data_IF_495049716784
#
_entry.id   IF_495049716784
#
_cell.length_a   1.000
_cell.length_b   1.000
_cell.length_c   1.000
_cell.angle_alpha   90.00
_cell.angle_beta   90.00
_cell.angle_gamma   90.00
#
_symmetry.space_group_name_H-M   'P 1'
#
loop_
_entity.id
_entity.type
_entity.pdbx_description
1 polymer ?
#
# COMPACT_ATOMS: atom_id res chain seq x y z
N UNK A 1 16.98 -6.53 -74.51
CA UNK A 1 16.35 -5.23 -74.49
C UNK A 1 14.69 -6.06 -73.68
N UNK A 2 14.59 -5.52 -72.50
CA UNK A 2 13.45 -5.16 -71.66
C UNK A 2 12.06 -6.57 -71.90
N UNK A 3 11.23 -7.17 -70.97
CA UNK A 3 10.93 -6.63 -69.68
C UNK A 3 10.65 -8.45 -68.67
N UNK A 4 10.97 -7.88 -67.48
CA UNK A 4 9.80 -7.61 -66.55
C UNK A 4 8.44 -8.61 -66.35
N UNK A 5 8.23 -9.47 -66.18
CA UNK A 5 6.55 -9.42 -64.86
C UNK A 5 6.62 -10.66 -63.92
N UNK A 6 6.26 -10.72 -62.68
CA UNK A 6 5.12 -11.69 -61.95
C UNK A 6 5.09 -12.64 -61.68
N UNK A 7 5.68 -13.85 -60.96
CA UNK A 7 4.98 -13.74 -60.20
C UNK A 7 5.58 -15.29 -58.55
N UNK A 8 6.15 -15.00 -58.04
CA UNK A 8 5.13 -14.81 -56.37
C UNK A 8 5.15 -16.41 -56.22
N UNK A 9 5.26 -16.40 -54.53
CA UNK A 9 4.89 -17.42 -54.09
C UNK A 9 6.39 -18.51 -53.49
N UNK A 10 7.23 -18.66 -52.27
CA UNK A 10 6.51 -18.87 -51.14
C UNK A 10 7.78 -18.67 -50.46
N UNK A 11 7.98 -17.49 -50.23
CA UNK A 11 9.01 -17.00 -48.66
C UNK A 11 8.33 -16.56 -47.75
N UNK A 12 7.47 -17.46 -46.81
CA UNK A 12 7.23 -16.86 -45.83
C UNK A 12 7.87 -17.20 -44.62
N UNK A 13 7.91 -16.14 -44.30
CA UNK A 13 8.72 -15.48 -42.48
C UNK A 13 7.98 -16.35 -41.98
N UNK A 14 9.10 -17.37 -40.92
CA UNK A 14 8.43 -17.08 -39.78
C UNK A 14 9.31 -16.03 -38.87
N UNK A 15 8.08 -15.13 -38.44
CA UNK A 15 7.71 -14.36 -37.51
C UNK A 15 7.13 -15.21 -36.15
N UNK A 16 8.25 -15.78 -35.81
CA UNK A 16 7.39 -15.88 -34.40
C UNK A 16 7.20 -14.87 -33.59
N UNK A 17 6.02 -15.11 -33.04
CA UNK A 17 5.07 -14.10 -32.17
C UNK A 17 5.66 -14.37 -30.85
N UNK A 18 6.77 -13.02 -30.64
CA UNK A 18 6.59 -13.10 -29.49
C UNK A 18 5.64 -12.16 -28.98
N UNK A 19 4.16 -12.27 -28.71
CA UNK A 19 3.42 -11.58 -28.10
C UNK A 19 4.05 -11.90 -26.44
N UNK A 20 4.79 -11.17 -25.69
CA UNK A 20 4.99 -11.09 -24.25
C UNK A 20 3.44 -11.24 -24.22
N UNK A 21 2.86 -12.10 -23.54
CA UNK A 21 1.18 -12.50 -22.63
C UNK A 21 2.05 -11.92 -20.97
N UNK A 22 1.74 -10.27 -21.25
CA UNK A 22 1.58 -10.29 -19.73
C UNK A 22 0.63 -10.54 -18.89
N UNK A 23 1.15 -11.96 -17.97
CA UNK A 23 0.47 -12.32 -17.00
C UNK A 23 -0.77 -12.00 -16.50
N UNK A 24 -2.05 -12.80 -17.47
CA UNK A 24 -3.18 -12.66 -16.71
C UNK A 24 -3.52 -13.90 -16.01
N UNK A 25 -2.77 -14.12 -14.81
CA UNK A 25 -2.88 -14.96 -13.38
C UNK A 25 -4.62 -14.93 -13.28
N UNK A 26 -5.69 -15.64 -12.93
CA UNK A 26 -7.22 -14.95 -12.46
C UNK A 26 -6.35 -14.13 -10.75
N UNK A 27 -7.09 -13.28 -11.06
CA UNK A 27 -7.29 -12.35 -9.82
C UNK A 27 -7.53 -13.30 -8.12
N UNK A 28 -8.13 -14.18 -8.65
CA UNK A 28 -8.12 -14.93 -7.13
C UNK A 28 -7.17 -15.63 -6.97
N UNK A 29 -6.02 -15.91 -7.64
CA UNK A 29 -4.72 -16.88 -7.14
C UNK A 29 -4.13 -15.64 -6.77
N UNK A 30 -3.77 -14.22 -6.80
CA UNK A 30 -3.54 -13.59 -5.84
C UNK A 30 -3.97 -12.71 -4.73
N UNK A 31 -5.34 -13.56 -4.30
CA UNK A 31 -6.34 -13.30 -3.31
C UNK A 31 -5.72 -14.63 -2.18
N UNK A 32 -5.09 -15.74 -3.04
CA UNK A 32 -4.64 -16.25 -2.17
C UNK A 32 -3.45 -16.50 -1.22
N UNK A 33 -2.58 -15.81 -1.65
CA UNK A 33 -0.91 -15.60 -1.63
C UNK A 33 -0.90 -14.54 -0.17
N UNK A 34 -0.73 -15.09 0.91
CA UNK A 34 -0.05 -14.03 2.05
C UNK A 34 0.96 -13.13 1.31
N UNK A 35 0.43 -12.10 1.06
CA UNK A 35 2.17 -11.26 0.64
C UNK A 35 2.78 -11.43 1.58
N UNK A 36 3.81 -11.85 1.19
CA UNK A 36 4.79 -11.82 1.77
C UNK A 36 5.71 -10.59 2.04
N UNK A 37 5.29 -10.08 3.36
CA UNK A 37 5.55 -8.99 3.93
C UNK A 37 7.50 -8.85 4.36
N UNK A 38 7.86 -8.95 3.01
CA UNK A 38 9.80 -8.71 3.02
C UNK A 38 10.27 -7.33 3.55
N UNK A 39 9.80 -7.25 4.52
CA UNK A 39 10.60 -5.56 4.46
C UNK A 39 10.01 -5.00 6.39
N UNK A 40 10.47 -3.98 6.52
CA UNK A 40 10.13 -3.14 7.81
C UNK A 40 8.85 -3.00 7.48
N UNK A 41 7.85 -3.18 8.73
CA UNK A 41 6.64 -2.42 8.94
C UNK A 41 7.13 -1.17 9.78
N UNK A 42 6.21 -0.33 9.27
CA UNK A 42 5.47 0.71 9.41
C UNK A 42 4.06 1.28 9.83
N UNK A 43 3.98 2.35 10.76
CA UNK A 43 2.05 2.46 11.10
C UNK A 43 2.11 3.74 10.21
N UNK A 44 1.15 4.33 9.43
CA UNK A 44 0.64 5.20 8.83
C UNK A 44 -0.73 5.61 9.23
N UNK A 45 -1.06 6.42 9.03
CA UNK A 45 -1.72 7.48 9.86
C UNK A 45 -3.14 8.13 8.45
N UNK A 46 -4.29 8.55 8.86
CA UNK A 46 -4.85 9.33 7.65
C UNK A 46 -4.98 11.33 8.59
N UNK A 47 -5.14 11.86 7.96
CA UNK A 47 -5.51 13.22 8.57
C UNK A 47 -7.21 12.95 9.09
N UNK A 48 -7.21 13.90 10.00
CA UNK A 48 -9.29 13.63 10.54
C UNK A 48 -9.80 14.04 9.20
N UNK A 49 -10.59 13.57 8.24
CA UNK A 49 -11.36 14.21 6.80
C UNK A 49 -12.69 14.65 7.59
N UNK A 50 -13.55 14.91 6.56
CA UNK A 50 -14.76 14.71 6.66
C UNK A 50 -15.43 13.78 6.71
N UNK A 51 -16.32 13.37 6.96
CA UNK A 51 -17.20 11.41 6.84
C UNK A 51 -17.65 11.47 5.02
N UNK A 52 -16.93 10.06 5.22
CA UNK A 52 -17.08 9.34 4.13
C UNK A 52 -16.21 9.77 2.64
N UNK A 53 -15.47 10.90 2.71
CA UNK A 53 -14.65 12.07 1.88
C UNK A 53 -13.13 11.21 1.51
N UNK A 54 -13.00 10.09 2.27
CA UNK A 54 -11.56 8.92 1.99
C UNK A 54 -11.39 8.31 0.63
N UNK A 55 -10.75 8.13 -0.30
CA UNK A 55 -10.74 7.46 -1.59
C UNK A 55 -11.23 6.37 -1.49
N UNK A 56 -11.08 5.91 -0.64
CA UNK A 56 -11.73 4.19 -0.28
C UNK A 56 -13.68 3.90 -0.06
N UNK A 57 -13.83 5.36 0.65
CA UNK A 57 -15.32 5.44 0.84
C UNK A 57 -16.05 5.91 -0.06
N UNK A 58 -15.39 6.95 -1.01
CA UNK A 58 -15.94 7.33 -2.25
C UNK A 58 -15.78 6.45 -3.58
N UNK A 59 -15.40 5.39 -3.36
CA UNK A 59 -14.75 4.74 -4.77
C UNK A 59 -16.01 3.41 -4.08
N UNK A 60 -16.33 2.99 -2.90
CA UNK A 60 -16.86 2.30 -2.06
C UNK A 60 -18.66 2.78 -2.73
N UNK A 61 -18.61 4.18 -2.73
CA UNK A 61 -20.02 4.95 -2.66
C UNK A 61 -20.23 4.98 -4.05
N UNK A 62 -19.06 5.05 -5.36
CA UNK A 62 -19.81 5.35 -6.49
C UNK A 62 -20.24 3.39 -7.04
N UNK A 63 -19.47 2.52 -6.50
CA UNK A 63 -19.99 1.00 -6.76
C UNK A 63 -21.21 1.01 -6.32
N UNK A 64 -21.77 1.36 -5.41
CA UNK A 64 -22.86 1.47 -4.35
C UNK A 64 -24.36 2.30 -4.61
N UNK A 65 -23.97 3.00 -5.51
CA UNK A 65 -25.39 3.73 -5.85
C UNK A 65 -24.79 5.35 -5.40
N UNK A 66 -23.89 5.91 -4.54
CA UNK A 66 -23.70 6.67 -4.33
C UNK A 66 -24.76 7.40 -3.08
N UNK A 67 -25.29 6.83 -2.54
CA UNK A 67 -25.81 6.87 -1.22
C UNK A 67 -25.04 6.61 -0.10
N UNK A 68 -24.82 7.68 0.85
CA UNK A 68 -24.02 7.96 2.33
C UNK A 68 -24.71 7.17 3.12
N UNK A 69 -26.23 6.69 3.12
CA UNK A 69 -26.49 5.74 4.41
C UNK A 69 -26.33 4.52 4.06
N UNK A 70 -25.73 4.17 3.07
CA UNK A 70 -25.81 2.51 2.87
C UNK A 70 -24.40 2.57 2.97
N UNK A 71 -23.17 3.04 3.64
CA UNK A 71 -21.87 3.23 3.81
C UNK A 71 -21.92 1.58 4.70
N UNK A 72 -21.36 0.62 4.92
CA UNK A 72 -21.14 -0.14 6.06
C UNK A 72 -20.38 0.12 7.06
N UNK A 73 -20.33 1.17 7.96
CA UNK A 73 -19.27 1.72 8.78
C UNK A 73 -17.99 0.29 9.47
N UNK A 74 -19.15 -0.45 9.71
CA UNK A 74 -18.34 -1.69 10.39
C UNK A 74 -17.45 -2.56 9.72
N UNK A 75 -17.66 -2.51 8.28
CA UNK A 75 -17.01 -3.16 7.38
C UNK A 75 -15.86 -2.45 6.66
N UNK A 76 -15.46 -1.48 7.37
CA UNK A 76 -14.74 -0.22 6.87
C UNK A 76 -13.19 -0.91 6.70
N UNK A 77 -12.90 -1.24 7.48
CA UNK A 77 -11.39 -2.40 7.56
C UNK A 77 -11.51 -3.06 5.94
N UNK A 78 -12.54 -3.92 6.18
CA UNK A 78 -12.48 -4.45 4.46
C UNK A 78 -12.60 -3.87 3.73
N UNK A 79 -12.89 -3.06 3.34
CA UNK A 79 -13.15 -1.68 2.65
C UNK A 79 -11.97 -1.09 2.14
N UNK A 80 -10.93 -0.86 2.69
CA UNK A 80 -9.68 -0.49 2.87
C UNK A 80 -9.30 -1.36 2.43
N UNK A 81 -9.08 -2.50 2.95
CA UNK A 81 -8.14 -3.69 2.42
C UNK A 81 -8.51 -4.09 0.86
N UNK A 82 -9.44 -3.87 0.16
CA UNK A 82 -9.78 -4.34 -0.60
C UNK A 82 -10.04 -2.97 -1.35
N UNK A 83 -9.66 -1.84 -1.58
CA UNK A 83 -9.10 -0.69 -1.80
C UNK A 83 -7.59 -0.87 -2.44
N UNK A 84 -7.06 -1.09 -1.25
CA UNK A 84 -5.36 -1.49 -1.72
C UNK A 84 -5.14 -2.50 -2.40
N UNK A 85 -5.52 -3.77 -2.04
CA UNK A 85 -5.78 -4.64 -2.61
C UNK A 85 -5.74 -4.77 -4.64
N UNK A 86 -6.62 -4.03 -4.69
CA UNK A 86 -6.72 -3.61 -6.42
C UNK A 86 -6.03 -2.63 -6.97
N UNK A 87 -5.09 -2.22 -5.96
CA UNK A 87 -3.60 -1.83 -6.22
C UNK A 87 -2.70 -2.30 -5.77
N UNK A 88 -2.30 -3.61 -5.59
CA UNK A 88 -1.81 -4.36 -5.49
C UNK A 88 -0.58 -4.26 -4.38
N UNK A 89 -1.42 -3.96 -3.15
CA UNK A 89 -0.76 -4.06 -2.05
C UNK A 89 -1.27 -3.90 -0.51
N UNK A 90 -1.13 -4.73 0.64
CA UNK A 90 -2.06 -4.92 1.53
C UNK A 90 -1.47 -4.10 2.62
N UNK A 91 -2.09 -4.30 3.57
CA UNK A 91 -1.70 -4.06 5.32
C UNK A 91 -2.48 -4.71 6.58
N UNK A 92 -1.49 -4.75 7.67
CA UNK A 92 -1.75 -5.78 8.43
C UNK A 92 -2.57 -5.02 9.59
N UNK A 93 -2.38 -4.67 10.27
CA UNK A 93 -3.38 -4.02 11.70
C UNK A 93 -3.57 -2.91 10.78
N UNK A 94 -5.13 -2.60 11.44
CA UNK A 94 -5.84 -1.56 11.34
C UNK A 94 -5.98 -1.04 12.91
N UNK A 95 -6.27 0.27 12.70
CA UNK A 95 -7.12 1.23 14.15
C UNK A 95 -7.64 2.07 13.39
N UNK A 96 -8.76 2.63 14.49
CA UNK A 96 -9.45 3.81 13.89
C UNK A 96 -9.32 4.71 15.89
N UNK A 97 -9.47 5.83 15.79
CA UNK A 97 -9.47 6.78 16.60
C UNK A 97 -10.34 8.55 16.48
N UNK A 98 -11.17 8.51 16.88
CA UNK A 98 -12.16 9.89 17.10
C UNK A 98 -11.27 10.78 17.55
N UNK A 99 -11.18 11.91 16.79
CA UNK A 99 -10.40 13.20 16.69
C UNK A 99 -11.42 14.09 17.28
N UNK A 100 -11.59 14.76 18.36
CA UNK A 100 -12.48 15.31 18.71
C UNK A 100 -12.63 16.81 18.45
N UNK A 101 -11.85 17.44 18.00
CA UNK A 101 -11.41 18.52 17.56
C UNK A 101 -11.63 19.22 16.16
N UNK A 102 -11.94 18.16 15.66
CA UNK A 102 -12.02 18.09 14.22
C UNK A 102 -14.24 18.22 13.46
N UNK A 103 -14.81 18.76 14.30
CA UNK A 103 -16.21 18.91 13.83
C UNK A 103 -16.62 20.67 12.94
N UNK A 104 -17.02 20.24 11.70
CA UNK A 104 -17.15 21.19 10.75
C UNK A 104 -18.66 21.51 11.34
N UNK A 105 -19.27 22.87 11.47
CA UNK A 105 -20.11 23.49 11.63
C UNK A 105 -21.63 23.15 11.02
N UNK A 106 -21.15 22.33 9.78
CA UNK A 106 -22.21 22.40 8.77
C UNK A 106 -22.90 20.85 8.51
N UNK A 107 -22.21 19.89 9.69
CA UNK A 107 -22.06 18.53 9.17
C UNK A 107 -22.99 17.54 10.73
N UNK A 108 -23.78 16.50 10.55
CA UNK A 108 -24.55 16.05 11.29
C UNK A 108 -23.69 14.26 11.70
N UNK A 109 -22.56 14.83 11.64
CA UNK A 109 -21.28 13.52 11.41
C UNK A 109 -20.73 14.38 12.74
N UNK A 110 -20.53 14.03 14.26
CA UNK A 110 -19.80 14.42 15.02
C UNK A 110 -18.50 14.12 15.40
N UNK A 111 -17.91 13.60 14.21
CA UNK A 111 -16.53 13.35 14.64
C UNK A 111 -15.80 13.24 13.84
N UNK A 112 -14.55 13.70 13.02
CA UNK A 112 -13.77 13.03 12.10
C UNK A 112 -12.87 12.02 12.84
N UNK A 113 -12.15 10.97 12.07
CA UNK A 113 -11.53 10.01 12.52
C UNK A 113 -10.37 10.11 11.68
N UNK A 114 -9.12 9.78 12.38
CA UNK A 114 -8.04 8.87 11.93
C UNK A 114 -7.65 7.79 11.93
N UNK A 115 -8.00 6.96 10.62
CA UNK A 115 -7.39 5.84 10.32
C UNK A 115 -5.97 5.14 10.26
N UNK A 116 -5.32 4.18 10.76
CA UNK A 116 -4.06 3.82 11.47
C UNK A 116 -4.21 2.40 10.40
N UNK A 117 -2.85 2.52 9.98
CA UNK A 117 -2.42 1.03 9.05
C UNK A 117 -0.84 0.71 9.61
N UNK A 118 -0.64 -0.73 9.59
CA UNK A 118 0.48 -1.01 9.56
C UNK A 118 0.65 -1.42 8.11
N UNK A 119 1.99 -1.03 7.68
CA UNK A 119 2.26 -1.32 5.71
C UNK A 119 3.64 -1.89 6.05
N UNK A 120 3.94 -2.41 5.05
CA UNK A 120 5.67 -2.49 4.80
C UNK A 120 5.82 -1.15 4.10
N UNK A 121 6.96 -0.92 4.73
CA UNK A 121 7.81 0.71 4.52
C UNK A 121 7.85 0.51 2.89
N UNK A 122 8.18 -0.06 2.04
CA UNK A 122 8.02 -0.28 0.66
C UNK A 122 7.06 0.45 0.01
N UNK A 123 5.64 0.30 0.30
CA UNK A 123 4.47 0.83 0.06
C UNK A 123 4.27 2.13 0.19
N UNK A 124 4.54 2.49 1.45
CA UNK A 124 4.52 3.92 1.70
C UNK A 124 3.94 5.09 0.85
N UNK A 125 4.73 5.34 -0.32
CA UNK A 125 4.73 6.00 -1.50
C UNK A 125 2.82 5.62 -1.91
N UNK A 126 2.44 4.61 -1.87
CA UNK A 126 1.30 4.53 -2.77
C UNK A 126 0.32 4.84 -1.65
N UNK A 127 0.36 4.33 0.06
CA UNK A 127 -0.48 4.98 1.24
C UNK A 127 -0.39 6.44 0.93
N UNK A 128 0.80 7.12 0.99
CA UNK A 128 0.33 8.57 1.11
C UNK A 128 -0.36 9.43 -0.42
N UNK A 129 -0.30 8.58 -1.49
CA UNK A 129 -1.28 9.06 -2.70
C UNK A 129 -2.24 8.89 -2.23
N UNK A 130 -2.95 7.91 -1.18
CA UNK A 130 -4.18 8.02 -0.78
C UNK A 130 -4.59 8.66 0.83
N UNK A 131 -3.64 9.60 0.65
CA UNK A 131 -4.24 10.24 1.82
C UNK A 131 -3.45 10.04 3.36
N UNK A 132 -2.55 9.37 3.17
CA UNK A 132 -2.21 8.33 4.50
C UNK A 132 -0.54 9.39 4.46
N UNK A 133 0.24 9.12 6.31
CA UNK A 133 1.28 9.48 6.15
C UNK A 133 1.92 9.11 7.70
N UNK A 134 3.36 9.16 7.47
CA UNK A 134 3.59 8.74 8.68
C UNK A 134 3.17 8.56 9.93
N UNK A 135 2.55 7.69 10.95
CA UNK A 135 2.23 7.63 11.75
C UNK A 135 3.07 8.09 13.18
N UNK A 136 2.76 9.02 14.15
CA UNK A 136 3.39 9.29 15.45
C UNK A 136 4.13 7.78 16.60
N UNK A 137 2.80 6.75 15.58
CA UNK A 137 3.06 5.49 16.47
C UNK A 137 4.55 4.86 16.30
N UNK A 138 5.47 5.54 15.23
CA UNK A 138 6.27 4.96 14.79
C UNK A 138 7.80 5.62 15.95
N UNK A 139 7.57 6.12 16.81
CA UNK A 139 8.38 7.17 17.63
C UNK A 139 8.27 6.31 18.91
N UNK A 140 7.42 5.56 19.33
CA UNK A 140 7.20 4.79 20.50
C UNK A 140 7.98 3.54 19.89
N UNK A 141 7.77 2.94 18.80
CA UNK A 141 8.17 1.50 18.69
C UNK A 141 9.86 1.45 18.92
N UNK A 142 10.50 2.61 18.27
CA UNK A 142 11.99 3.14 18.68
C UNK A 142 12.38 3.22 20.01
N UNK A 143 11.45 3.79 21.59
CA UNK A 143 11.74 3.97 22.57
C UNK A 143 11.58 2.97 23.48
N UNK A 144 10.83 1.45 22.72
CA UNK A 144 10.78 0.38 23.49
C UNK A 144 11.93 -0.69 22.42
N UNK A 145 12.38 -0.36 21.83
CA UNK A 145 13.44 -0.93 21.12
C UNK A 145 14.69 -0.90 22.48
N UNK A 146 15.46 -1.95 23.16
CA UNK A 146 16.30 -1.87 24.15
C UNK A 146 18.01 -1.13 23.48
N UNK A 147 18.11 -0.20 23.71
CA UNK A 147 19.15 0.98 23.20
C UNK A 147 20.44 -0.05 23.57
N UNK A 148 21.39 -0.99 22.80
CA UNK A 148 22.56 -1.60 23.08
C UNK A 148 21.98 -2.91 23.79
N UNK A 149 22.04 -4.17 23.14
CA UNK A 149 22.85 -5.07 23.63
C UNK A 149 23.86 -5.29 23.35
N UNK A 150 24.71 -4.77 24.51
CA UNK A 150 26.08 -4.80 24.45
C UNK A 150 26.54 -6.34 25.11
N UNK A 151 26.72 -6.53 23.70
CA UNK A 151 27.72 -7.94 23.90
C UNK A 151 28.47 -8.74 23.00
N UNK A 152 28.92 -7.43 22.33
CA UNK A 152 30.43 -7.61 21.52
C UNK A 152 30.90 -6.79 22.36
N UNK A 153 31.75 -7.58 23.17
CA UNK A 153 33.31 -7.18 23.95
C UNK A 153 34.04 -7.11 22.71
N UNK A 154 34.28 -6.14 22.60
CA UNK A 154 36.15 -6.25 21.79
C UNK A 154 36.50 -5.00 22.58
N UNK A 155 37.36 -6.46 22.30
CA UNK A 155 38.97 -6.50 23.44
C UNK A 155 40.05 -5.89 22.67
N UNK A 156 39.84 -4.18 22.61
CA UNK A 156 41.47 -3.86 22.31
C UNK A 156 42.05 -3.53 23.13
N UNK A 157 42.90 -4.77 22.85
CA UNK A 157 44.51 -4.84 23.63
C UNK A 157 45.25 -3.53 23.32
N UNK A 158 45.50 -2.48 24.14
CA UNK A 158 46.19 -1.53 23.58
C UNK A 158 47.79 -2.26 23.74
N UNK A 159 48.45 -2.30 22.60
CA UNK A 159 49.95 -2.49 22.37
C UNK A 159 50.17 -1.15 22.51
N UNK A 160 51.08 -0.65 23.65
CA UNK A 160 51.96 0.18 23.57
C UNK A 160 53.13 -0.41 22.43
N UNK A 161 54.13 0.75 22.01
CA UNK A 161 55.47 0.72 21.13
C UNK A 161 55.68 1.67 22.42
N UNK A 162 56.81 1.04 23.51
CA UNK A 162 57.94 2.00 24.25
C UNK A 162 59.39 1.22 23.72
N UNK A 163 60.23 2.00 22.88
CA UNK A 163 61.09 2.35 22.90
C UNK A 163 61.72 3.91 21.45
#
# INVERSE_FOLDING_TARGET
>A
MKRLALAAALLILILFTACDHTATGPVEAQLNQPFARLGAQIWVETMPLQCLTNAWQQEWLKEHGNDPSQYPHERERDILRMYFLKRGVDFGDYGKAAVADAVCAACSCPTGYAAFLQINQQDLPLFEQHGFRLSGMNLKLQADKPAFSSDEGVNFQLSNPSS
#
